data_IF_134552256758
#
_entry.id   IF_134552256758
#
_cell.length_a   1.000
_cell.length_b   1.000
_cell.length_c   1.000
_cell.angle_alpha   90.00
_cell.angle_beta   90.00
_cell.angle_gamma   90.00
#
_symmetry.space_group_name_H-M   'P 1'
#
loop_
_entity.id
_entity.type
_entity.pdbx_description
1 polymer ?
#
# COMPACT_ATOMS: atom_id res chain seq x y z
N UNK A 1 14.61 19.66 -14.00
CA UNK A 1 14.26 19.93 -13.32
C UNK A 1 12.35 19.17 -13.43
N UNK A 2 12.66 18.68 -12.09
CA UNK A 2 11.75 18.13 -12.35
C UNK A 2 9.75 18.18 -12.05
N UNK A 3 9.33 18.11 -12.06
CA UNK A 3 8.55 19.18 -12.12
C UNK A 3 7.94 19.27 -10.65
N UNK A 4 7.99 20.12 -9.74
CA UNK A 4 7.60 20.86 -8.37
C UNK A 4 6.31 20.23 -8.08
N UNK A 5 5.43 19.89 -9.44
CA UNK A 5 3.56 19.57 -8.93
C UNK A 5 3.22 18.27 -8.21
N UNK A 6 4.21 17.54 -8.04
CA UNK A 6 3.74 16.37 -7.33
C UNK A 6 4.25 16.41 -5.88
N UNK A 7 4.37 17.64 -5.22
CA UNK A 7 4.75 17.83 -3.51
C UNK A 7 3.51 18.91 -3.04
N UNK A 8 2.36 19.08 -4.02
CA UNK A 8 0.84 20.27 -3.72
C UNK A 8 -0.40 19.27 -3.29
N UNK A 9 -0.78 18.35 -4.42
CA UNK A 9 -1.95 17.60 -4.23
C UNK A 9 -1.20 16.70 -4.32
N UNK A 10 -2.35 15.70 -4.00
CA UNK A 10 -2.95 14.42 -4.05
C UNK A 10 -3.15 13.77 -5.29
N UNK A 11 -2.59 13.19 -6.12
CA UNK A 11 -2.57 12.76 -7.64
C UNK A 11 -4.15 12.17 -8.20
N UNK A 12 -5.18 12.04 -6.71
CA UNK A 12 -6.56 11.63 -6.88
C UNK A 12 -6.97 12.52 -6.89
N UNK A 13 -6.94 13.81 -7.18
CA UNK A 13 -7.83 15.13 -7.14
C UNK A 13 -8.60 14.99 -8.46
N UNK A 14 -9.63 14.99 -8.70
CA UNK A 14 -10.02 14.89 -10.38
C UNK A 14 -9.27 15.77 -11.53
N UNK A 15 -8.84 15.29 -11.63
CA UNK A 15 -7.78 16.18 -12.74
C UNK A 15 -8.16 16.98 -13.99
N UNK A 16 -7.90 18.16 -13.59
CA UNK A 16 -8.39 19.18 -14.88
C UNK A 16 -7.53 18.49 -16.02
N UNK A 17 -8.23 18.90 -17.38
CA UNK A 17 -7.83 18.15 -18.59
C UNK A 17 -6.48 18.55 -18.59
N UNK A 18 -5.93 19.43 -18.27
CA UNK A 18 -4.33 19.66 -18.19
C UNK A 18 -3.20 18.82 -17.41
N UNK A 19 -3.97 18.19 -15.94
CA UNK A 19 -3.50 17.14 -15.35
C UNK A 19 -3.96 15.37 -15.70
N UNK A 20 -4.80 15.62 -16.54
CA UNK A 20 -5.07 14.72 -17.54
C UNK A 20 -4.00 14.29 -18.27
N UNK A 21 -3.90 15.55 -19.27
CA UNK A 21 -2.88 15.51 -19.88
C UNK A 21 -1.55 15.10 -19.33
N UNK A 22 -0.63 15.63 -17.97
CA UNK A 22 0.25 15.15 -17.41
C UNK A 22 0.21 13.68 -16.93
N UNK A 23 -1.18 13.41 -16.66
CA UNK A 23 -0.95 11.96 -15.99
C UNK A 23 -0.81 11.07 -17.16
N UNK A 24 -1.68 11.54 -18.14
CA UNK A 24 -1.64 10.44 -19.24
C UNK A 24 -0.33 10.50 -20.24
N UNK A 25 0.41 11.57 -20.36
CA UNK A 25 1.78 11.61 -20.40
C UNK A 25 2.78 11.22 -19.28
N UNK A 26 2.38 10.38 -18.31
CA UNK A 26 3.27 10.20 -17.22
C UNK A 26 3.15 8.62 -17.60
N UNK A 27 1.85 8.08 -18.20
CA UNK A 27 1.15 6.54 -18.19
C UNK A 27 1.79 6.35 -19.93
N UNK A 28 1.73 7.44 -20.86
CA UNK A 28 2.40 7.23 -22.29
C UNK A 28 3.71 7.49 -21.99
N UNK A 29 4.53 7.80 -20.83
CA UNK A 29 5.58 7.94 -20.61
C UNK A 29 6.64 6.44 -20.61
N UNK A 30 6.24 5.02 -20.97
CA UNK A 30 6.85 4.17 -20.95
C UNK A 30 7.39 4.04 -21.83
N UNK A 31 7.63 4.41 -23.31
CA UNK A 31 7.74 4.62 -24.51
C UNK A 31 8.83 5.64 -24.72
N UNK A 32 8.46 6.59 -24.10
CA UNK A 32 9.22 8.25 -23.91
C UNK A 32 10.20 8.80 -22.75
N UNK A 33 9.87 7.29 -21.40
CA UNK A 33 10.68 7.15 -20.74
C UNK A 33 12.33 6.79 -21.50
N UNK A 34 12.44 5.80 -22.58
CA UNK A 34 13.77 5.77 -23.28
C UNK A 34 14.49 7.05 -24.24
N UNK A 35 13.65 7.60 -24.67
CA UNK A 35 13.51 9.02 -25.29
C UNK A 35 14.49 10.05 -24.38
N UNK A 36 13.99 10.33 -23.28
CA UNK A 36 14.24 10.86 -21.93
C UNK A 36 15.83 10.78 -21.34
N UNK A 37 15.64 9.54 -21.61
CA UNK A 37 17.08 8.79 -20.70
C UNK A 37 18.17 9.36 -21.54
N UNK A 38 17.82 8.77 -23.33
CA UNK A 38 19.03 9.78 -24.33
C UNK A 38 19.03 10.91 -24.31
N UNK A 39 18.07 11.62 -24.28
CA UNK A 39 18.27 12.88 -24.43
C UNK A 39 19.44 13.71 -23.12
N UNK A 40 19.09 12.82 -22.21
CA UNK A 40 19.62 13.07 -20.58
C UNK A 40 21.17 12.87 -21.04
N UNK A 41 21.16 11.46 -21.45
CA UNK A 41 22.99 11.09 -21.83
C UNK A 41 23.96 12.01 -22.40
N UNK A 42 23.17 12.32 -23.23
CA UNK A 42 23.51 13.08 -24.48
C UNK A 42 24.05 14.59 -24.04
N UNK A 43 23.16 15.09 -22.67
CA UNK A 43 23.25 16.56 -22.37
C UNK A 43 23.95 16.28 -20.62
N UNK A 44 24.61 14.89 -20.75
CA UNK A 44 25.27 14.74 -19.77
C UNK A 44 24.59 15.13 -18.30
N UNK A 45 23.53 15.01 -18.15
CA UNK A 45 22.60 15.04 -17.12
C UNK A 45 22.30 13.62 -16.61
N UNK A 46 22.65 14.05 -14.92
CA UNK A 46 22.14 12.54 -14.22
C UNK A 46 20.87 12.23 -14.51
N UNK A 47 20.52 10.50 -13.74
CA UNK A 47 19.25 10.00 -14.31
C UNK A 47 18.82 9.49 -13.19
N UNK A 48 17.78 9.74 -12.66
CA UNK A 48 17.32 9.20 -11.22
C UNK A 48 15.36 8.76 -11.93
N UNK A 49 15.75 7.07 -11.56
CA UNK A 49 14.86 6.37 -11.67
C UNK A 49 14.03 5.88 -10.64
N UNK A 50 12.54 6.48 -10.70
CA UNK A 50 11.74 6.00 -9.43
C UNK A 50 10.86 5.02 -9.56
N UNK A 51 10.62 3.87 -9.21
CA UNK A 51 9.98 2.92 -10.10
C UNK A 51 8.64 2.71 -9.92
N UNK A 52 8.11 3.39 -8.64
CA UNK A 52 6.74 3.39 -8.79
C UNK A 52 5.77 1.96 -8.34
N UNK A 53 6.67 1.13 -8.29
CA UNK A 53 5.93 -0.73 -8.17
C UNK A 53 6.93 -1.67 -8.30
N UNK A 54 6.21 -2.81 -8.39
CA UNK A 54 7.60 -4.23 -8.27
C UNK A 54 7.80 -3.91 -9.72
N UNK A 55 9.25 -4.45 -9.76
CA UNK A 55 9.75 -5.03 -11.16
C UNK A 55 9.40 -6.33 -11.19
N UNK A 56 8.97 -7.07 -10.62
CA UNK A 56 9.13 -8.45 -10.38
C UNK A 56 8.20 -9.23 -9.82
N UNK A 57 7.27 -7.82 -9.26
CA UNK A 57 5.48 -8.38 -9.08
C UNK A 57 4.78 -9.33 -9.44
N UNK A 58 4.83 -9.74 -10.84
CA UNK A 58 4.46 -10.16 -11.35
C UNK A 58 4.66 -11.88 -11.11
N UNK A 59 5.78 -12.08 -11.03
CA UNK A 59 6.38 -13.44 -10.64
C UNK A 59 6.06 -13.87 -9.06
N UNK A 60 4.88 -12.59 -8.32
CA UNK A 60 4.99 -13.75 -7.00
C UNK A 60 3.32 -13.69 -7.20
N UNK A 61 2.68 -13.51 -7.58
CA UNK A 61 1.04 -13.57 -7.93
C UNK A 61 0.64 -14.21 -9.56
N UNK A 62 1.22 -14.24 -9.91
CA UNK A 62 0.55 -14.65 -11.94
C UNK A 62 1.42 -16.64 -11.88
N UNK A 63 0.47 -16.78 -12.26
CA UNK A 63 1.15 -18.37 -12.78
C UNK A 63 2.03 -18.09 -13.83
N UNK A 64 3.04 -19.29 -13.98
CA UNK A 64 4.96 -19.33 -14.21
C UNK A 64 4.38 -19.13 -15.60
N UNK A 65 3.04 -19.59 -16.55
CA UNK A 65 3.13 -19.79 -17.46
C UNK A 65 2.15 -18.52 -18.49
N UNK A 66 2.24 -17.25 -17.58
CA UNK A 66 1.58 -16.20 -17.90
C UNK A 66 2.48 -14.86 -17.42
N UNK A 67 3.82 -15.37 -17.23
CA UNK A 67 5.29 -14.25 -17.30
C UNK A 67 5.55 -13.83 -18.58
N UNK A 68 5.28 -14.66 -19.63
CA UNK A 68 6.13 -14.42 -20.69
C UNK A 68 5.83 -13.08 -21.05
N UNK A 69 4.92 -12.48 -20.91
CA UNK A 69 4.63 -10.98 -21.98
C UNK A 69 5.14 -10.23 -21.13
N UNK A 70 5.49 -10.02 -19.76
CA UNK A 70 5.63 -9.08 -18.68
C UNK A 70 7.50 -9.54 -18.91
N UNK A 71 7.70 -10.61 -19.08
CA UNK A 71 9.85 -10.52 -19.19
C UNK A 71 9.78 -9.87 -20.73
N UNK A 72 9.27 -10.05 -21.67
CA UNK A 72 9.29 -9.80 -22.70
C UNK A 72 9.39 -7.99 -22.71
N UNK A 73 8.45 -7.59 -21.78
CA UNK A 73 7.87 -6.15 -22.00
C UNK A 73 9.22 -5.87 -21.14
N UNK A 74 9.48 -6.25 -19.74
CA UNK A 74 10.83 -5.73 -18.89
C UNK A 74 11.80 -5.68 -20.02
N UNK A 75 12.64 -6.83 -20.42
CA UNK A 75 13.13 -6.97 -21.26
C UNK A 75 13.62 -5.86 -22.71
N UNK A 76 12.53 -5.38 -22.75
CA UNK A 76 12.67 -4.40 -24.23
C UNK A 76 12.53 -2.75 -23.91
N UNK A 77 11.91 -2.74 -22.45
CA UNK A 77 11.20 -1.55 -22.66
C UNK A 77 12.09 -0.73 -21.16
N UNK A 78 11.88 -1.65 -20.20
CA UNK A 78 12.48 -1.48 -18.74
C UNK A 78 13.62 -1.64 -18.08
N UNK A 79 14.52 -2.48 -19.04
CA UNK A 79 15.51 -3.14 -18.45
C UNK A 79 16.80 -2.10 -18.84
N UNK A 80 17.02 -2.12 -19.77
CA UNK A 80 17.70 -0.67 -20.29
C UNK A 80 17.61 0.48 -19.69
N UNK A 81 16.36 1.28 -19.23
CA UNK A 81 16.08 2.49 -18.17
C UNK A 81 16.64 2.38 -17.32
N UNK A 82 16.29 1.23 -16.64
CA UNK A 82 16.65 1.22 -15.29
C UNK A 82 18.49 0.89 -15.29
N UNK A 83 19.11 -0.17 -16.15
CA UNK A 83 20.67 -0.13 -15.75
C UNK A 83 21.41 1.04 -16.34
N UNK A 84 20.93 1.71 -17.17
CA UNK A 84 21.34 3.02 -17.11
C UNK A 84 21.25 4.66 -16.46
N UNK A 85 20.16 4.61 -15.05
CA UNK A 85 19.94 5.40 -14.52
C UNK A 85 21.37 5.59 -13.55
N UNK A 86 21.05 7.05 -12.90
CA UNK A 86 22.65 7.17 -12.34
C UNK A 86 22.32 6.56 -10.37
N UNK A 87 20.49 6.89 -10.27
CA UNK A 87 20.36 6.30 -9.41
C UNK A 87 18.74 5.53 -9.56
N UNK A 88 18.70 4.87 -8.45
CA UNK A 88 17.53 4.36 -8.62
C UNK A 88 16.35 4.03 -7.40
N UNK A 89 15.39 4.73 -7.48
CA UNK A 89 14.73 4.91 -5.98
C UNK A 89 14.02 3.69 -5.90
N UNK A 90 13.16 3.02 -4.92
CA UNK A 90 12.50 1.93 -4.85
C UNK A 90 11.79 2.57 -3.57
N UNK A 91 11.09 1.81 -3.22
CA UNK A 91 9.73 2.63 -1.80
C UNK A 91 9.43 1.67 -0.77
N UNK A 92 10.42 0.49 -0.98
CA UNK A 92 10.74 -0.62 0.43
C UNK A 92 11.51 -1.35 0.37
N UNK A 93 12.04 -2.16 0.95
CA UNK A 93 12.63 -2.88 1.37
C UNK A 93 12.37 -4.12 0.46
N UNK A 94 11.17 -4.63 0.53
CA UNK A 94 10.65 -5.55 -0.94
C UNK A 94 11.03 -5.47 -2.01
N UNK A 95 10.55 -3.96 -2.24
CA UNK A 95 11.12 -3.73 -3.83
C UNK A 95 12.70 -3.18 -4.38
N UNK A 96 13.55 -2.97 -3.26
CA UNK A 96 15.01 -3.38 -3.43
C UNK A 96 15.30 -4.72 -3.29
N UNK A 97 15.30 -5.92 -2.69
CA UNK A 97 14.92 -7.11 -3.15
C UNK A 97 14.94 -7.39 -4.63
N UNK A 98 13.63 -7.15 -5.13
CA UNK A 98 13.36 -7.43 -6.46
C UNK A 98 14.08 -6.31 -7.34
N UNK A 99 14.33 -5.70 -7.12
CA UNK A 99 15.55 -4.62 -7.87
C UNK A 99 16.84 -5.18 -8.33
N UNK A 100 17.25 -6.09 -6.67
CA UNK A 100 18.72 -6.63 -7.10
C UNK A 100 18.09 -7.67 -7.81
N UNK A 101 17.49 -8.88 -7.94
CA UNK A 101 16.65 -9.58 -8.88
C UNK A 101 16.86 -9.64 -10.14
N UNK A 102 16.20 -8.28 -10.23
CA UNK A 102 16.17 -7.27 -11.72
C UNK A 102 17.28 -7.05 -12.66
N UNK A 103 18.41 -6.73 -11.63
CA UNK A 103 19.47 -7.04 -12.02
C UNK A 103 20.37 -5.27 -11.78
N UNK A 104 19.38 -4.51 -10.75
CA UNK A 104 20.22 -3.25 -10.98
C UNK A 104 21.34 -3.36 -9.89
N UNK A 105 22.13 -2.94 -9.79
CA UNK A 105 23.41 -2.64 -9.10
C UNK A 105 23.04 -1.65 -7.57
N UNK A 106 23.96 -2.37 -6.29
CA UNK A 106 23.29 -2.39 -5.45
C UNK A 106 23.88 -0.56 -5.17
N UNK A 107 25.06 -0.19 -5.17
CA UNK A 107 25.48 0.93 -5.25
C UNK A 107 24.89 2.48 -5.62
N UNK A 108 23.49 1.67 -6.69
CA UNK A 108 22.87 2.74 -7.25
C UNK A 108 21.42 2.94 -6.83
N UNK A 109 21.10 1.58 -5.44
CA UNK A 109 19.98 1.33 -5.44
C UNK A 109 19.92 2.63 -3.96
N UNK A 110 18.33 3.30 -4.15
CA UNK A 110 18.08 3.82 -2.56
C UNK A 110 16.67 3.50 -2.12
N UNK A 111 16.83 3.25 -0.94
CA UNK A 111 15.47 3.39 -0.65
C UNK A 111 14.57 4.18 0.24
N UNK A 112 13.72 4.75 -0.29
CA UNK A 112 13.23 6.16 -0.37
C UNK A 112 11.49 5.57 -0.14
N UNK A 113 10.72 5.12 1.05
CA UNK A 113 9.33 5.41 0.88
C UNK A 113 8.55 6.21 0.53
N UNK A 114 7.32 6.01 0.19
CA UNK A 114 6.26 6.81 0.29
C UNK A 114 5.92 7.98 1.63
N UNK A 115 5.76 9.00 1.21
CA UNK A 115 5.68 10.33 2.52
C UNK A 115 4.36 10.08 3.03
N UNK A 116 3.69 10.42 4.11
CA UNK A 116 2.46 10.67 5.13
C UNK A 116 2.00 11.89 5.25
N UNK A 117 1.42 12.67 4.73
CA UNK A 117 0.47 13.77 6.27
C UNK A 117 0.26 13.05 7.31
N UNK A 118 1.52 13.07 8.02
CA UNK A 118 1.05 12.75 9.45
C UNK A 118 0.39 13.74 10.28
N UNK A 119 0.06 14.74 10.31
CA UNK A 119 -0.94 15.09 11.22
C UNK A 119 -2.58 15.56 10.64
N UNK A 120 -2.33 15.16 9.21
CA UNK A 120 -3.87 14.87 8.57
C UNK A 120 -4.35 13.71 9.72
N UNK A 121 -3.77 12.55 10.01
CA UNK A 121 -4.15 11.41 10.52
C UNK A 121 -4.44 11.75 12.57
N UNK A 122 -3.66 12.81 13.19
CA UNK A 122 -3.23 12.89 14.45
C UNK A 122 -4.90 13.04 15.01
N UNK A 123 -5.77 13.22 14.51
CA UNK A 123 -6.98 14.11 15.18
C UNK A 123 -8.03 12.55 15.33
N UNK A 124 -8.04 11.35 15.61
CA UNK A 124 -8.69 10.49 15.87
C UNK A 124 -9.90 10.81 17.14
N UNK A 125 -10.99 11.08 16.74
CA UNK A 125 -12.09 11.17 18.07
C UNK A 125 -11.91 9.93 19.08
N UNK A 126 -11.79 10.55 19.87
CA UNK A 126 -12.11 9.50 21.19
C UNK A 126 -13.77 8.66 21.06
N UNK A 127 -13.69 7.16 20.79
CA UNK A 127 -14.86 6.71 20.50
C UNK A 127 -15.47 6.60 21.73
N UNK A 128 -16.82 6.71 21.99
CA UNK A 128 -17.49 7.04 23.59
C UNK A 128 -17.98 5.37 23.70
N UNK A 129 -17.97 4.45 22.92
CA UNK A 129 -19.11 3.28 22.70
C UNK A 129 -17.40 1.94 22.64
N UNK A 130 -17.04 1.73 23.93
CA UNK A 130 -16.71 0.59 24.04
C UNK A 130 -17.01 -1.09 23.67
N UNK A 131 -18.26 -0.97 23.58
CA UNK A 131 -18.87 -2.29 23.24
C UNK A 131 -18.93 -2.80 22.19
N UNK A 132 -18.49 -2.04 20.79
CA UNK A 132 -18.17 -2.48 19.69
C UNK A 132 -16.77 -2.25 19.33
N UNK A 133 -16.11 -3.47 18.21
CA UNK A 133 -14.83 -3.06 17.81
C UNK A 133 -15.32 -2.74 16.47
N UNK A 134 -14.56 -2.42 15.46
CA UNK A 134 -14.84 -2.08 14.38
C UNK A 134 -13.23 -1.99 13.39
N UNK A 135 -13.24 -3.40 13.01
CA UNK A 135 -12.66 -4.03 12.18
C UNK A 135 -12.14 -2.81 10.66
N UNK A 136 -11.43 -2.84 10.26
CA UNK A 136 -10.94 -1.61 8.94
C UNK A 136 -10.51 -2.61 7.93
N UNK A 137 -10.77 -2.61 6.92
CA UNK A 137 -9.95 -2.94 5.97
C UNK A 137 -9.65 -1.73 5.00
N UNK A 138 -8.86 -0.90 4.36
CA UNK A 138 -9.22 -0.14 3.30
C UNK A 138 -7.93 -0.25 1.85
N UNK A 139 -8.95 -0.14 1.11
CA UNK A 139 -8.18 -0.74 -0.65
C UNK A 139 -9.03 -1.18 -1.51
N UNK A 140 -8.61 -1.47 -2.48
CA UNK A 140 -9.22 -1.94 -3.67
C UNK A 140 -9.48 -3.18 -3.24
N UNK A 141 -10.76 -3.92 -3.63
CA UNK A 141 -11.74 -5.24 -3.81
C UNK A 141 -10.84 -5.70 -4.76
N UNK A 142 -9.82 -6.77 -4.59
CA UNK A 142 -9.50 -7.24 -5.71
C UNK A 142 -9.00 -8.91 -5.15
N UNK A 143 -8.77 -9.95 -5.35
CA UNK A 143 -8.69 -11.27 -5.22
C UNK A 143 -7.31 -11.40 -4.08
N UNK A 144 -5.91 -10.33 -5.04
CA UNK A 144 -4.89 -10.49 -4.02
C UNK A 144 -4.67 -9.57 -2.64
N UNK A 145 -5.80 -8.99 -2.42
CA UNK A 145 -6.23 -8.55 -1.02
C UNK A 145 -6.58 -10.06 -0.22
N UNK A 146 -7.07 -11.30 -0.90
CA UNK A 146 -7.58 -12.11 0.19
C UNK A 146 -8.84 -11.49 1.35
N UNK A 147 -10.16 -10.67 1.06
CA UNK A 147 -10.83 -10.41 1.64
C UNK A 147 -11.31 -11.72 2.39
N UNK A 148 -11.65 -12.58 1.91
CA UNK A 148 -12.54 -13.90 1.72
C UNK A 148 -11.90 -14.09 3.55
N UNK A 149 -10.34 -14.50 3.47
CA UNK A 149 -9.81 -15.00 4.42
C UNK A 149 -10.32 -13.81 5.64
N UNK A 150 -10.41 -12.54 5.42
CA UNK A 150 -10.38 -11.76 6.71
C UNK A 150 -12.50 -11.95 7.09
N UNK A 151 -13.19 -11.99 6.07
CA UNK A 151 -14.63 -12.63 6.08
C UNK A 151 -14.77 -14.20 7.07
N UNK A 152 -13.88 -14.98 6.83
CA UNK A 152 -13.36 -16.36 7.52
C UNK A 152 -13.25 -16.25 8.88
N UNK A 153 -11.83 -15.14 9.37
CA UNK A 153 -11.82 -14.81 9.91
C UNK A 153 -12.65 -14.15 11.55
N UNK A 154 -13.55 -13.21 10.26
CA UNK A 154 -14.43 -11.98 11.30
C UNK A 154 -15.68 -13.15 11.96
N UNK A 155 -16.04 -14.31 11.05
CA UNK A 155 -17.01 -15.44 11.38
C UNK A 155 -17.16 -16.23 12.51
N UNK A 156 -15.49 -16.05 13.33
CA UNK A 156 -14.84 -16.72 14.10
C UNK A 156 -14.65 -16.19 15.39
N UNK A 157 -15.19 -14.59 15.03
CA UNK A 157 -15.01 -13.76 16.46
C UNK A 157 -16.39 -13.32 16.69
N UNK A 158 -16.53 -13.10 17.97
CA UNK A 158 -17.34 -12.68 18.82
C UNK A 158 -18.44 -11.59 18.37
N UNK A 159 -19.63 -11.73 18.45
CA UNK A 159 -20.38 -10.48 17.98
C UNK A 159 -20.50 -8.99 18.07
N UNK A 160 -19.72 -8.98 19.40
CA UNK A 160 -18.81 -7.24 19.44
C UNK A 160 -18.11 -6.67 18.42
N UNK A 161 -17.63 -7.71 17.38
CA UNK A 161 -16.81 -7.14 16.26
C UNK A 161 -17.17 -6.86 14.85
N UNK A 162 -16.80 -5.88 14.54
CA UNK A 162 -17.87 -5.31 12.86
C UNK A 162 -16.76 -5.37 11.95
N UNK A 163 -17.17 -5.79 11.08
CA UNK A 163 -15.73 -5.28 9.61
C UNK A 163 -16.81 -4.24 8.67
N UNK A 164 -15.94 -3.18 8.83
CA UNK A 164 -16.10 -2.25 7.42
C UNK A 164 -14.80 -2.19 6.62
N UNK A 165 -15.66 -2.41 5.19
CA UNK A 165 -14.54 -2.73 3.51
C UNK A 165 -14.83 -1.38 3.32
N UNK A 166 -13.78 -0.38 2.88
CA UNK A 166 -13.48 0.63 2.28
C UNK A 166 -13.27 0.45 0.84
N UNK A 167 -13.64 0.70 -0.44
CA UNK A 167 -12.61 0.59 -1.57
C UNK A 167 -14.04 0.19 -2.55
N UNK A 168 -13.41 -0.13 -3.60
CA UNK A 168 -14.08 -0.22 -5.05
C UNK A 168 -13.75 -1.69 -5.50
N UNK A 169 -14.31 -2.47 -5.88
CA UNK A 169 -14.05 -3.62 -7.19
C UNK A 169 -13.08 -3.09 -8.07
N UNK A 170 -11.89 -3.75 -7.98
CA UNK A 170 -10.91 -3.58 -9.06
C UNK A 170 -11.82 -4.41 -10.23
N UNK A 171 -11.75 -3.96 -11.85
CA UNK A 171 -12.52 -4.47 -12.98
C UNK A 171 -11.55 -3.88 -14.03
N UNK A 172 -9.77 -3.76 -13.83
CA UNK A 172 -9.57 -3.62 -15.02
C UNK A 172 -7.85 -4.38 -15.02
N UNK A 173 -7.61 -5.08 -13.57
CA UNK A 173 -6.78 -6.11 -13.92
C UNK A 173 -6.95 -7.15 -14.21
N UNK A 174 -6.17 -7.66 -14.96
CA UNK A 174 -5.85 -9.13 -15.30
C UNK A 174 -5.94 -10.39 -14.05
N UNK A 175 -5.97 -9.55 -13.14
CA UNK A 175 -5.67 -9.79 -11.28
C UNK A 175 -7.27 -9.99 -11.17
N UNK A 176 -7.70 -9.42 -11.28
CA UNK A 176 -9.13 -8.92 -10.89
C UNK A 176 -10.68 -9.46 -12.15
N UNK A 177 -10.95 -10.95 -11.81
CA UNK A 177 -12.15 -11.32 -12.67
C UNK A 177 -13.12 -10.49 -11.87
N UNK A 178 -13.72 -9.87 -12.67
CA UNK A 178 -15.38 -8.92 -12.39
C UNK A 178 -16.11 -9.94 -11.47
N UNK A 179 -16.89 -9.56 -10.82
CA UNK A 179 -17.84 -10.42 -9.77
C UNK A 179 -17.11 -10.74 -8.46
N UNK A 180 -15.57 -10.39 -8.12
CA UNK A 180 -15.31 -10.68 -6.80
C UNK A 180 -16.20 -10.04 -5.52
N UNK A 181 -16.62 -8.82 -5.71
CA UNK A 181 -17.54 -8.54 -4.56
C UNK A 181 -18.76 -9.05 -4.19
N UNK A 182 -19.31 -9.32 -5.40
CA UNK A 182 -20.71 -10.53 -5.20
C UNK A 182 -20.36 -11.77 -4.88
N UNK A 183 -19.13 -12.54 -4.95
CA UNK A 183 -18.26 -13.94 -4.47
C UNK A 183 -18.42 -13.16 -2.90
N UNK A 184 -17.51 -12.06 -2.44
CA UNK A 184 -17.13 -11.71 -0.97
C UNK A 184 -18.97 -11.73 -0.23
N UNK A 185 -19.66 -10.95 -0.86
CA UNK A 185 -21.10 -10.30 -0.10
C UNK A 185 -21.84 -12.27 -0.23
N UNK A 186 -21.69 -12.91 -1.17
CA UNK A 186 -22.34 -14.48 -1.00
C UNK A 186 -21.92 -15.01 0.11
N UNK A 187 -21.15 -14.61 0.63
CA UNK A 187 -19.75 -15.70 1.61
C UNK A 187 -19.73 -15.22 2.89
N UNK A 188 -20.25 -13.54 2.62
CA UNK A 188 -20.63 -12.87 4.13
C UNK A 188 -22.13 -14.08 4.49
N UNK A 189 -23.65 -14.14 3.51
CA UNK A 189 -24.75 -14.55 3.58
C UNK A 189 -24.14 -15.62 4.20
N UNK A 190 -23.49 -17.12 3.65
CA UNK A 190 -22.70 -18.16 3.78
C UNK A 190 -22.14 -18.40 5.35
N UNK A 191 -21.61 -17.58 6.14
CA UNK A 191 -21.04 -17.47 7.13
C UNK A 191 -22.04 -16.44 8.18
N UNK A 192 -22.98 -16.27 7.57
CA UNK A 192 -24.11 -15.69 8.79
C UNK A 192 -23.55 -14.31 9.04
N UNK A 193 -22.65 -13.78 8.50
CA UNK A 193 -22.06 -12.55 9.05
C UNK A 193 -22.31 -11.15 8.27
N UNK A 194 -23.74 -10.95 7.95
CA UNK A 194 -24.05 -9.98 7.06
C UNK A 194 -24.63 -8.67 7.65
N UNK A 195 -24.89 -9.28 9.26
CA UNK A 195 -24.96 -7.98 10.12
C UNK A 195 -23.70 -6.95 11.17
N UNK A 196 -22.55 -8.23 10.44
CA UNK A 196 -21.81 -7.34 10.89
C UNK A 196 -20.39 -7.25 9.90
N UNK A 197 -21.03 -7.17 8.51
CA UNK A 197 -20.02 -6.52 7.27
C UNK A 197 -20.67 -5.29 6.72
N UNK A 198 -19.66 -4.34 6.54
CA UNK A 198 -20.17 -3.63 5.84
C UNK A 198 -19.58 -3.14 4.86
N UNK A 199 -20.17 -3.24 3.48
CA UNK A 199 -19.06 -2.49 1.95
C UNK A 199 -19.86 -1.66 1.81
N UNK A 200 -18.50 0.00 2.33
CA UNK A 200 -18.66 0.70 1.88
C UNK A 200 -18.74 1.66 0.36
N UNK A 201 -17.85 0.89 -0.54
CA UNK A 201 -17.67 1.34 -2.09
C UNK A 201 -16.13 1.88 -1.97
N UNK A 202 -16.32 2.73 -3.15
CA UNK A 202 -14.85 3.42 -3.48
C UNK A 202 -15.53 4.85 -2.82
N UNK A 203 -14.74 5.87 -2.07
CA UNK A 203 -14.21 7.40 -0.89
C UNK A 203 -13.49 8.07 -2.01
N UNK A 204 -13.61 8.93 -1.55
CA UNK A 204 -12.64 10.34 -2.12
C UNK A 204 -11.48 10.36 -1.15
N UNK A 205 -10.33 10.35 -1.74
CA UNK A 205 -9.03 10.51 -0.98
C UNK A 205 -9.19 11.30 0.63
N UNK A 206 -10.12 12.43 0.06
CA UNK A 206 -9.87 13.62 1.63
C UNK A 206 -10.96 13.13 2.45
N UNK A 207 -12.00 12.04 2.26
CA UNK A 207 -12.73 11.24 2.79
C UNK A 207 -12.25 10.10 3.80
N UNK A 208 -10.89 9.60 3.16
CA UNK A 208 -10.57 8.57 4.11
C UNK A 208 -9.65 8.84 5.02
N UNK A 209 -9.49 9.70 5.82
CA UNK A 209 -9.24 10.22 7.23
C UNK A 209 -10.32 9.71 8.03
N UNK A 210 -11.54 9.97 7.27
CA UNK A 210 -12.69 9.58 8.62
C UNK A 210 -12.88 8.13 8.68
N UNK A 211 -12.97 7.54 7.76
CA UNK A 211 -13.21 6.15 7.74
C UNK A 211 -11.38 5.14 8.53
N UNK A 212 -10.38 5.89 8.66
CA UNK A 212 -9.32 5.55 9.76
C UNK A 212 -9.50 6.13 11.05
N UNK A 213 -10.50 6.99 11.12
CA UNK A 213 -10.67 7.54 12.50
C UNK A 213 -11.34 6.96 13.44
N UNK A 214 -12.80 5.80 12.40
CA UNK A 214 -13.78 5.60 12.82
C UNK A 214 -13.06 3.70 13.36
N UNK A 215 -12.12 3.40 12.60
CA UNK A 215 -11.84 2.05 13.32
C UNK A 215 -10.76 2.01 14.24
N UNK A 216 -10.67 0.43 14.87
CA UNK A 216 -9.88 0.57 15.81
C UNK A 216 -9.20 -0.53 16.06
N UNK A 217 -9.44 -1.55 14.68
CA UNK A 217 -8.00 -2.53 14.57
C UNK A 217 -7.79 -2.48 12.92
N UNK A 218 -6.68 -2.38 12.51
CA UNK A 218 -6.67 -2.55 10.72
C UNK A 218 -5.99 -3.69 10.64
N UNK A 219 -7.04 -4.46 9.49
CA UNK A 219 -6.38 -5.44 9.19
C UNK A 219 -6.14 -5.83 7.49
N UNK A 220 -5.11 -6.16 7.05
CA UNK A 220 -4.59 -5.87 5.53
C UNK A 220 -3.86 -7.55 5.25
N UNK A 221 -4.79 -8.40 5.00
CA UNK A 221 -4.15 -9.67 4.52
C UNK A 221 -3.95 -10.04 3.69
N UNK A 222 -3.23 -9.31 2.70
CA UNK A 222 -3.28 -9.04 1.27
C UNK A 222 -1.95 -10.02 0.59
N UNK A 223 -1.72 -10.55 -0.37
CA UNK A 223 -0.98 -12.33 -0.63
C UNK A 223 0.60 -11.11 -1.02
N UNK A 224 0.02 -9.92 -1.68
CA UNK A 224 1.03 -8.98 -2.35
C UNK A 224 0.88 -7.34 -2.07
N UNK A 225 1.80 -7.14 -1.77
CA UNK A 225 1.93 -5.32 -2.11
C UNK A 225 3.37 -4.91 -2.37
N UNK A 226 3.66 -3.38 -3.52
CA UNK A 226 4.51 -2.96 -3.13
C UNK A 226 4.98 -2.68 -1.79
N UNK A 227 4.33 -1.62 -1.37
CA UNK A 227 4.38 -0.48 -0.59
C UNK A 227 3.57 -0.55 0.01
N UNK A 228 2.03 -0.36 -0.16
CA UNK A 228 1.09 -0.55 0.73
C UNK A 228 0.67 0.67 1.69
N UNK A 229 0.58 1.70 0.95
CA UNK A 229 -0.20 3.06 1.56
C UNK A 229 -1.25 2.86 2.38
N UNK A 230 -2.13 2.20 2.69
CA UNK A 230 -2.86 1.75 3.80
C UNK A 230 -2.96 1.52 4.69
N UNK A 231 -1.85 0.41 4.62
CA UNK A 231 -0.57 0.48 5.89
C UNK A 231 -0.26 1.56 6.93
N UNK A 232 0.37 2.49 5.85
CA UNK A 232 1.11 3.70 6.86
C UNK A 232 -0.17 4.67 6.91
N UNK A 233 -1.01 4.83 6.16
CA UNK A 233 -1.97 5.77 6.77
C UNK A 233 -3.05 5.39 8.20
N UNK A 234 -3.34 3.61 7.84
CA UNK A 234 -3.28 3.13 9.11
C UNK A 234 -2.51 3.30 10.56
N UNK A 235 -1.56 3.29 10.58
CA UNK A 235 -0.41 3.73 11.40
C UNK A 235 -0.46 4.91 11.50
N UNK A 236 -0.53 5.81 10.94
CA UNK A 236 -0.60 7.43 11.16
C UNK A 236 -1.73 7.39 11.90
N UNK A 237 -2.55 6.72 11.69
CA UNK A 237 -3.89 7.35 12.61
C UNK A 237 -4.13 6.30 14.12
N UNK A 238 -2.90 5.54 13.88
CA UNK A 238 -3.01 5.11 15.66
C UNK A 238 -3.48 3.53 15.31
N UNK A 239 -4.12 2.91 14.28
CA UNK A 239 -4.73 1.79 14.82
C UNK A 239 -3.92 1.00 14.55
N UNK A 240 -3.70 -0.47 15.56
CA UNK A 240 -2.78 -1.32 15.76
C UNK A 240 -2.99 -2.35 13.96
N UNK A 241 -1.91 -2.75 13.51
CA UNK A 241 -1.82 -3.55 12.39
C UNK A 241 -2.60 -5.25 12.48
N UNK A 242 -2.83 -5.91 12.23
CA UNK A 242 -2.63 -7.07 11.91
C UNK A 242 -2.71 -7.44 10.19
N UNK A 243 -1.52 -7.62 9.86
CA UNK A 243 -1.22 -7.79 8.61
C UNK A 243 0.07 -9.25 8.18
N UNK A 244 -0.12 -9.36 6.65
CA UNK A 244 0.67 -10.83 6.27
C UNK A 244 1.94 -9.43 5.65
N UNK A 245 3.03 -10.05 5.80
CA UNK A 245 4.56 -9.62 5.65
C UNK A 245 5.26 -8.97 4.21
N UNK A 246 3.88 -7.86 3.55
CA UNK A 246 4.06 -7.06 2.44
C UNK A 246 4.14 -6.07 2.70
N UNK A 247 4.91 -5.56 1.41
CA UNK A 247 5.19 -3.95 1.53
C UNK A 247 6.17 -3.36 3.01
N UNK A 248 5.52 -1.92 3.54
CA UNK A 248 5.89 -1.46 4.35
C UNK A 248 5.37 -2.39 5.40
N UNK A 249 4.71 -3.23 5.57
CA UNK A 249 4.37 -4.06 6.91
C UNK A 249 5.58 -4.59 7.38
N UNK A 250 6.70 -5.14 6.75
CA UNK A 250 7.84 -5.60 6.98
C UNK A 250 8.66 -4.67 7.75
N UNK A 251 8.76 -3.16 7.70
CA UNK A 251 9.52 -1.98 8.21
C UNK A 251 8.34 -1.15 9.46
N UNK A 252 7.28 -1.09 9.62
CA UNK A 252 6.38 -0.80 10.39
C UNK A 252 6.20 -1.65 11.68
N UNK A 253 5.99 -2.59 11.03
CA UNK A 253 5.36 -3.91 11.92
C UNK A 253 6.53 -4.55 12.86
N UNK A 254 6.45 -4.17 14.56
CA UNK A 254 7.11 -5.35 15.32
C UNK A 254 6.21 -6.12 16.07
N UNK A 255 6.20 -7.38 15.39
CA UNK A 255 5.36 -7.91 15.89
C UNK A 255 5.32 -8.42 17.81
N UNK A 256 4.26 -8.37 17.75
CA UNK A 256 3.44 -8.25 19.65
C UNK A 256 3.94 -6.75 19.78
N UNK A 257 4.28 -5.74 19.41
CA UNK A 257 4.65 -4.38 20.11
C UNK A 257 4.02 -3.42 19.21
N UNK A 258 4.19 -3.08 18.02
CA UNK A 258 3.03 -2.34 17.15
C UNK A 258 2.10 -2.88 16.51
N UNK A 259 2.01 -4.00 16.30
CA UNK A 259 0.79 -4.73 15.22
C UNK A 259 1.38 -6.21 15.40
N UNK A 260 0.53 -7.41 14.74
CA UNK A 260 1.16 -8.64 14.61
C UNK A 260 1.31 -8.58 12.60
N UNK A 261 2.00 -9.62 12.60
CA UNK A 261 2.76 -10.16 11.47
C UNK A 261 2.07 -11.48 11.44
N UNK A 262 1.12 -11.78 10.69
CA UNK A 262 0.50 -12.91 10.30
C UNK A 262 0.97 -13.99 8.85
N UNK A 263 0.93 -15.11 9.03
CA UNK A 263 0.82 -15.79 7.77
C UNK A 263 -0.38 -15.88 6.51
N UNK A 264 -1.23 -15.15 7.13
CA UNK A 264 -2.60 -15.28 6.29
C UNK A 264 -3.53 -16.09 6.12
N UNK A 265 -3.24 -17.19 7.22
CA UNK A 265 -4.29 -17.66 7.70
C UNK A 265 -5.42 -17.31 8.48
N UNK A 266 -7.11 -17.65 8.45
CA UNK A 266 -8.15 -17.15 8.92
C UNK A 266 -7.92 -17.13 10.33
N UNK A 267 -7.71 -18.87 11.05
CA UNK A 267 -7.53 -18.74 12.55
C UNK A 267 -6.08 -18.04 13.03
N UNK A 268 -5.74 -18.00 12.78
CA UNK A 268 -4.31 -16.85 13.10
C UNK A 268 -4.96 -15.24 13.06
N UNK A 269 -5.47 -14.76 11.81
CA UNK A 269 -5.64 -13.69 12.10
C UNK A 269 -6.77 -13.52 13.04
N UNK A 270 -7.83 -14.53 13.37
CA UNK A 270 -9.15 -14.38 14.12
C UNK A 270 -8.27 -14.20 15.50
N UNK A 271 -7.46 -14.88 16.11
CA UNK A 271 -6.92 -15.19 17.36
C UNK A 271 -6.01 -13.68 17.52
N UNK A 272 -5.35 -13.14 16.71
CA UNK A 272 -4.81 -11.85 16.89
C UNK A 272 -5.78 -10.65 16.82
N UNK A 273 -7.20 -10.45 16.42
CA UNK A 273 -7.97 -9.64 16.60
C UNK A 273 -8.74 -10.05 18.09
N UNK A 274 -8.90 -11.34 18.20
CA UNK A 274 -9.43 -11.54 19.62
C UNK A 274 -8.45 -10.53 20.72
N UNK A 275 -7.31 -10.99 20.31
CA UNK A 275 -5.87 -10.31 21.52
C UNK A 275 -6.45 -8.87 21.87
N UNK A 276 -6.58 -8.27 20.54
CA UNK A 276 -6.55 -6.80 20.17
C UNK A 276 -8.25 -6.65 20.63
N UNK A 277 -8.88 -7.49 21.12
CA UNK A 277 -10.13 -7.08 22.30
C UNK A 277 -10.38 -6.56 23.24
N UNK A 278 -8.90 -6.50 23.99
CA UNK A 278 -7.94 -5.77 24.75
C UNK A 278 -7.75 -4.33 24.55
N UNK A 279 -8.33 -3.10 24.91
CA UNK A 279 -8.28 -1.98 24.59
C UNK A 279 -6.85 -1.43 25.67
N UNK A 280 -6.47 -1.91 26.47
CA UNK A 280 -5.07 -1.36 26.81
C UNK A 280 -4.11 -1.56 25.55
N UNK A 281 -4.55 -3.19 25.01
CA UNK A 281 -3.24 -3.59 24.15
C UNK A 281 -3.71 -2.91 22.86
N UNK A 282 -4.69 -2.42 22.39
CA UNK A 282 -5.31 -1.87 21.27
C UNK A 282 -4.23 -0.44 21.24
N UNK A 283 -4.57 0.49 22.39
CA UNK A 283 -4.11 1.66 22.96
C UNK A 283 -2.59 1.58 22.55
N UNK A 284 -1.80 0.77 23.48
CA UNK A 284 -0.54 0.54 23.37
C UNK A 284 -0.02 0.54 21.94
N UNK A 285 -0.48 -0.68 21.44
CA UNK A 285 0.15 -0.98 20.19
C UNK A 285 -0.27 -0.09 18.92
N UNK A 286 -1.34 0.90 18.95
CA UNK A 286 -1.64 1.99 17.94
C UNK A 286 -0.61 3.34 18.21
N UNK A 287 -0.70 3.58 20.00
CA UNK A 287 0.36 4.63 20.18
C UNK A 287 1.76 4.45 19.52
N UNK A 288 2.53 2.81 19.79
CA UNK A 288 3.73 2.73 18.90
C UNK A 288 3.77 2.95 18.18
N UNK A 289 3.24 2.45 17.05
CA UNK A 289 3.01 2.27 15.77
C UNK A 289 2.64 3.55 15.26
N UNK A 290 2.06 4.69 15.96
CA UNK A 290 2.23 5.90 15.10
C UNK A 290 2.87 6.88 15.54
N UNK A 291 3.86 6.93 16.26
CA UNK A 291 4.98 7.30 16.95
C UNK A 291 6.17 6.59 15.85
N UNK A 292 6.07 5.44 15.72
CA UNK A 292 6.94 5.17 14.58
C UNK A 292 6.84 5.69 13.16
N UNK A 293 5.72 5.54 12.85
CA UNK A 293 5.56 6.49 11.32
C UNK A 293 5.79 7.88 11.34
N UNK A 294 5.52 8.22 12.35
CA UNK A 294 5.21 9.94 12.21
C UNK A 294 6.83 10.35 12.26
N UNK A 295 7.75 9.30 12.91
CA UNK A 295 9.30 9.81 13.21
C UNK A 295 10.05 9.56 11.66
N UNK A 296 9.61 8.62 10.72
CA UNK A 296 10.47 8.10 9.48
C UNK A 296 9.68 7.89 8.56
N UNK A 297 8.14 8.51 8.33
CA UNK A 297 8.09 8.88 6.80
C UNK A 297 6.79 10.10 6.89
N UNK A 298 7.16 10.95 7.11
CA UNK A 298 6.64 12.31 7.33
C UNK A 298 7.17 13.01 6.18
N UNK A 299 6.22 13.91 4.94
CA UNK A 299 7.02 14.51 3.79
C UNK A 299 8.65 15.21 3.97
N UNK A 300 8.83 16.16 5.19
CA UNK A 300 9.82 16.69 5.17
C UNK A 300 11.16 15.46 5.03
N UNK A 301 10.91 14.33 6.20
CA UNK A 301 12.08 13.54 6.11
C UNK A 301 12.42 12.83 4.78
N UNK A 302 11.25 12.23 4.30
CA UNK A 302 11.21 11.79 2.45
C UNK A 302 11.63 12.60 1.52
N UNK A 303 11.23 14.34 1.89
CA UNK A 303 11.91 15.23 1.09
C UNK A 303 13.95 15.26 1.00
N UNK A 304 14.06 15.20 2.11
CA UNK A 304 15.23 15.20 2.86
C UNK A 304 15.99 13.99 2.02
N UNK A 305 15.72 12.86 2.27
CA UNK A 305 16.34 11.75 1.55
C UNK A 305 15.96 11.85 -0.17
N UNK A 306 15.25 12.63 -0.76
CA UNK A 306 15.40 12.69 -2.31
C UNK A 306 16.39 13.57 -2.58
N UNK A 307 16.15 14.87 -1.90
CA UNK A 307 17.52 16.02 -1.84
C UNK A 307 19.02 15.26 -1.79
N UNK A 308 19.44 14.12 -0.62
CA UNK A 308 20.42 13.81 -0.65
C UNK A 308 20.68 13.09 -1.75
N UNK A 309 20.00 12.14 -2.46
CA UNK A 309 20.08 11.40 -3.23
C UNK A 309 20.83 12.80 -4.82
N UNK A 310 19.86 13.41 -5.25
CA UNK A 310 19.83 14.28 -6.17
C UNK A 310 21.29 15.33 -5.70
N UNK A 311 21.57 16.03 -4.57
CA UNK A 311 23.10 15.97 -3.72
C UNK A 311 24.33 15.36 -4.39
N UNK A 312 23.95 13.95 -4.75
CA UNK A 312 25.32 13.24 -4.63
C UNK A 312 25.33 12.54 -5.84
N UNK A 313 24.29 12.87 -6.68
CA UNK A 313 24.77 12.74 -8.26
C UNK A 313 25.00 13.92 -9.08
#
# INVERSE_FOLDING_TARGET
MVPFYALRRNPWDDPTPEQLWHSTRAQLSEFSNWLWFFFAKLKRKPKVLNTHGSLLGYKKYLPNNQHTPYKLYDALTFKASAKSADAVVVSSKLEYEDAIEFGIKKDKLHVIPMGIDVDEYMNKPVRQNEDTINILFVGRIARVRRIEILLQAVAKLPIRFYLTLVGGEEKTSSLSRSGYLDELKKLCKNLNINDRVTFVGPVAQDELFNWYSKGDIFVYPSLYENFGQPLLEAAAAGLPIVSTSVGVAKEIIQDGETGFLVAGDDQEIANRITQLGDNNLRMKMGNAIKKKVRNLYGWQEIIDQYMDVYQSL
#
